data_IF_672544676141
#
_entry.id   IF_672544676141
#
_cell.length_a   1.000
_cell.length_b   1.000
_cell.length_c   1.000
_cell.angle_alpha   90.00
_cell.angle_beta   90.00
_cell.angle_gamma   90.00
#
_symmetry.space_group_name_H-M   'P 1'
#
loop_
_entity.id
_entity.type
_entity.pdbx_description
1 polymer ?
#
# COMPACT_ATOMS: atom_id res chain seq x y z
N UNK A 1 -4.56 -19.55 1.32
CA UNK A 1 -5.20 -17.89 1.38
C UNK A 1 -3.83 -17.06 0.16
N UNK A 2 -2.79 -17.27 0.30
CA UNK A 2 -1.59 -16.49 -0.35
C UNK A 2 -1.35 -16.89 -1.76
N UNK A 3 -1.85 -18.72 -1.79
CA UNK A 3 -1.76 -18.93 -3.31
C UNK A 3 -3.27 -18.93 -3.97
N UNK A 4 -4.08 -18.50 -2.94
CA UNK A 4 -5.39 -17.78 -4.27
C UNK A 4 -5.56 -16.49 -4.47
N UNK A 5 -4.63 -15.35 -3.58
CA UNK A 5 -4.53 -14.23 -3.83
C UNK A 5 -3.82 -14.34 -5.31
N UNK A 6 -2.56 -14.92 -5.47
CA UNK A 6 -1.96 -14.91 -6.40
C UNK A 6 -2.39 -15.41 -7.65
N UNK A 7 -3.13 -16.54 -7.42
CA UNK A 7 -3.99 -16.68 -8.53
C UNK A 7 -4.93 -15.68 -8.79
N UNK A 8 -6.10 -15.46 -8.53
CA UNK A 8 -7.06 -14.34 -8.94
C UNK A 8 -6.38 -13.52 -9.36
N UNK A 9 -5.12 -12.55 -8.80
CA UNK A 9 -4.32 -11.35 -9.22
C UNK A 9 -3.66 -11.95 -11.03
N UNK A 10 -3.41 -13.28 -11.25
CA UNK A 10 -2.80 -14.18 -12.15
C UNK A 10 -4.34 -14.04 -13.22
N UNK A 11 -5.31 -14.46 -12.67
CA UNK A 11 -6.43 -14.53 -13.50
C UNK A 11 -6.82 -12.97 -14.36
N UNK A 12 -6.79 -12.09 -13.79
CA UNK A 12 -6.91 -10.58 -13.87
C UNK A 12 -6.09 -10.35 -15.38
N UNK A 13 -5.00 -10.82 -15.00
CA UNK A 13 -3.64 -10.34 -16.09
C UNK A 13 -3.72 -11.47 -16.96
N UNK A 14 -4.53 -12.62 -16.93
CA UNK A 14 -4.70 -13.46 -18.25
C UNK A 14 -6.07 -12.96 -19.09
N UNK A 15 -6.55 -12.31 -18.24
CA UNK A 15 -8.15 -11.91 -18.70
C UNK A 15 -7.48 -10.51 -20.11
N UNK A 16 -6.44 -10.04 -19.61
CA UNK A 16 -6.01 -8.76 -20.57
C UNK A 16 -5.78 -9.54 -21.37
N UNK A 17 -5.10 -10.51 -21.42
CA UNK A 17 -3.81 -10.98 -22.41
C UNK A 17 -4.01 -12.44 -21.86
N UNK A 18 -4.72 -13.27 -22.53
CA UNK A 18 -4.81 -14.97 -22.69
C UNK A 18 -3.66 -15.50 -22.73
N UNK A 19 -2.92 -16.41 -21.97
CA UNK A 19 -1.80 -17.46 -21.56
C UNK A 19 -1.69 -18.13 -21.08
N UNK A 20 -0.72 -19.14 -21.75
CA UNK A 20 -0.11 -20.31 -20.80
C UNK A 20 0.49 -20.01 -19.59
N UNK A 21 0.88 -18.99 -19.04
CA UNK A 21 1.83 -18.44 -18.41
C UNK A 21 1.52 -18.86 -17.09
N UNK A 22 1.37 -19.19 -15.98
CA UNK A 22 0.99 -19.34 -14.63
C UNK A 22 1.73 -18.68 -13.79
N UNK A 23 3.07 -18.21 -13.96
CA UNK A 23 3.94 -17.54 -13.08
C UNK A 23 3.50 -15.97 -13.28
N UNK A 24 2.94 -15.42 -12.06
CA UNK A 24 2.53 -13.81 -11.54
C UNK A 24 3.38 -13.00 -12.26
N UNK A 25 4.92 -13.45 -11.70
CA UNK A 25 5.55 -12.31 -11.87
C UNK A 25 5.96 -11.93 -13.85
N UNK A 26 6.48 -13.32 -14.14
CA UNK A 26 6.50 -13.72 -15.55
C UNK A 26 5.32 -12.65 -16.65
N UNK A 27 3.79 -13.03 -15.65
CA UNK A 27 2.69 -12.63 -16.61
C UNK A 27 2.73 -11.03 -16.75
N UNK A 28 3.06 -10.60 -15.50
CA UNK A 28 3.18 -9.03 -15.05
C UNK A 28 4.05 -8.39 -16.63
N UNK A 29 5.34 -8.79 -16.52
CA UNK A 29 6.17 -8.45 -17.14
C UNK A 29 5.74 -8.53 -18.88
N UNK A 30 5.09 -9.80 -19.07
CA UNK A 30 4.23 -9.73 -20.79
C UNK A 30 3.45 -8.47 -20.57
N UNK A 31 2.41 -8.49 -20.02
CA UNK A 31 2.03 -7.28 -20.18
C UNK A 31 2.63 -5.93 -20.12
N UNK A 32 3.55 -5.90 -19.41
CA UNK A 32 4.77 -4.39 -19.17
C UNK A 32 4.46 -4.40 -20.23
N UNK A 33 5.69 -5.36 -21.50
CA UNK A 33 5.72 -5.10 -22.82
C UNK A 33 5.11 -4.44 -23.67
N UNK A 34 3.82 -5.50 -23.66
CA UNK A 34 3.10 -4.45 -24.31
C UNK A 34 2.10 -3.53 -24.75
N UNK A 35 1.64 -3.03 -23.60
CA UNK A 35 1.44 -1.72 -22.91
C UNK A 35 1.51 -1.10 -21.83
N UNK A 36 2.47 -0.48 -21.18
CA UNK A 36 3.15 -0.04 -19.70
C UNK A 36 1.49 0.42 -19.08
N UNK A 37 0.99 1.11 -20.32
CA UNK A 37 -0.58 1.54 -19.34
C UNK A 37 -1.25 0.45 -19.00
N UNK A 38 -1.69 -0.75 -19.64
CA UNK A 38 -2.24 -1.71 -18.89
C UNK A 38 -1.75 -2.15 -17.24
N UNK A 39 -0.56 -1.45 -17.00
CA UNK A 39 -0.29 -1.59 -15.54
C UNK A 39 -1.08 -0.76 -14.70
N UNK A 40 -1.43 0.25 -15.12
CA UNK A 40 -2.30 1.02 -14.15
C UNK A 40 -3.65 0.26 -14.09
N UNK A 41 -4.59 -0.08 -15.06
CA UNK A 41 -5.80 -0.75 -14.74
C UNK A 41 -5.36 -2.18 -13.92
N UNK A 42 -4.29 -2.51 -13.86
CA UNK A 42 -4.30 -3.41 -12.74
C UNK A 42 -4.38 -3.26 -11.17
N UNK A 43 -3.45 -1.93 -11.45
CA UNK A 43 -3.66 -1.29 -9.60
C UNK A 43 -5.00 -1.10 -9.50
N UNK A 44 -5.76 -0.45 -10.42
CA UNK A 44 -7.00 -0.07 -10.06
C UNK A 44 -8.14 -0.69 -10.17
N UNK A 45 -8.17 -2.32 -10.83
CA UNK A 45 -9.05 -3.68 -10.00
C UNK A 45 -8.48 -4.20 -9.11
N UNK A 46 -7.68 -4.41 -9.05
CA UNK A 46 -6.80 -5.64 -8.43
C UNK A 46 -7.95 -5.22 -6.95
N UNK A 47 -7.59 -3.98 -6.09
CA UNK A 47 -8.34 -3.87 -4.87
C UNK A 47 -9.73 -4.28 -4.80
N UNK A 48 -10.40 -4.52 -5.59
CA UNK A 48 -11.46 -4.83 -5.50
C UNK A 48 -11.90 -6.72 -5.69
N UNK A 49 -11.20 -7.36 -5.79
CA UNK A 49 -10.36 -8.60 -6.10
C UNK A 49 -11.08 -9.23 -4.37
N UNK A 50 -12.20 -10.19 -4.81
CA UNK A 50 -13.08 -10.79 -3.25
C UNK A 50 -11.81 -12.18 -2.63
N UNK A 51 -10.88 -12.48 -3.34
CA UNK A 51 -10.12 -13.63 -2.70
C UNK A 51 -8.87 -12.64 -2.39
N UNK A 52 -8.44 -11.48 -2.96
CA UNK A 52 -7.54 -10.84 -2.21
C UNK A 52 -7.81 -9.83 -1.15
N UNK A 53 -9.35 -9.78 -0.80
CA UNK A 53 -9.85 -8.92 0.49
C UNK A 53 -10.46 -9.90 1.44
N UNK A 54 -10.84 -10.96 1.20
CA UNK A 54 -11.03 -12.30 2.08
C UNK A 54 -9.88 -12.13 2.95
N UNK A 55 -8.61 -12.71 1.65
CA UNK A 55 -7.38 -13.30 2.46
C UNK A 55 -6.89 -11.88 3.70
N UNK A 56 -7.00 -10.84 3.14
CA UNK A 56 -6.31 -9.75 4.22
C UNK A 56 -7.40 -9.63 5.12
N UNK A 57 -8.79 -9.45 5.18
CA UNK A 57 -9.80 -9.94 6.16
C UNK A 57 -9.93 -11.04 6.79
N UNK A 58 -8.87 -11.68 7.26
CA UNK A 58 -9.48 -12.93 8.11
C UNK A 58 -9.95 -12.62 9.68
N UNK A 59 -10.64 -13.57 9.98
CA UNK A 59 -11.40 -13.25 11.58
C UNK A 59 -10.15 -13.11 12.24
N UNK A 60 -9.20 -13.99 12.66
CA UNK A 60 -7.84 -13.64 13.39
C UNK A 60 -7.41 -12.02 13.32
N UNK A 61 -7.26 -11.93 12.12
CA UNK A 61 -6.74 -10.30 11.93
C UNK A 61 -7.63 -9.59 12.35
N UNK A 62 -8.69 -9.28 11.78
CA UNK A 62 -9.85 -8.26 12.36
C UNK A 62 -10.25 -8.57 13.78
N UNK A 63 -10.18 -9.57 14.71
CA UNK A 63 -10.04 -9.56 16.40
C UNK A 63 -8.83 -9.03 16.65
N UNK A 64 -7.34 -8.90 16.51
CA UNK A 64 -6.38 -8.95 16.53
C UNK A 64 -6.52 -7.16 16.69
N UNK A 65 -6.92 -6.44 15.84
CA UNK A 65 -7.14 -5.34 15.64
C UNK A 65 -8.38 -4.58 16.39
N UNK A 66 -9.11 -5.32 16.58
CA UNK A 66 -10.39 -4.80 17.48
C UNK A 66 -9.89 -4.78 18.73
N UNK A 67 -9.50 -5.90 19.22
CA UNK A 67 -8.38 -6.09 21.03
C UNK A 67 -7.68 -4.56 20.83
N UNK A 68 -6.87 -4.91 19.86
CA UNK A 68 -5.32 -3.99 20.20
C UNK A 68 -6.00 -2.17 20.51
N UNK A 69 -7.07 -1.52 19.50
CA UNK A 69 -7.63 -0.34 19.73
C UNK A 69 -9.08 -0.71 20.89
N UNK A 70 -9.49 -1.51 21.15
CA UNK A 70 -10.71 -1.99 22.32
C UNK A 70 -11.74 -1.44 21.53
N UNK A 71 -12.07 -2.09 20.24
CA UNK A 71 -13.25 -1.06 18.99
C UNK A 71 -13.67 -2.06 18.92
N UNK A 72 -15.21 -2.06 19.17
CA UNK A 72 -16.52 -3.89 18.40
C UNK A 72 -16.44 -2.94 16.83
N UNK A 73 -16.14 -2.36 16.10
CA UNK A 73 -16.33 -2.08 14.64
C UNK A 73 -14.87 -1.24 14.37
N UNK A 74 -14.49 -1.49 12.69
CA UNK A 74 -13.70 -1.62 12.24
C UNK A 74 -13.88 -1.10 11.09
N UNK A 75 -13.30 0.49 9.76
CA UNK A 75 -13.38 0.17 8.53
C UNK A 75 -12.12 -0.04 7.81
N UNK A 76 -12.45 -0.24 6.57
CA UNK A 76 -11.07 -0.35 6.03
C UNK A 76 -10.90 0.71 5.32
N UNK A 77 -9.54 0.80 5.17
CA UNK A 77 -9.69 2.28 4.19
C UNK A 77 -9.49 1.72 2.75
N UNK A 78 -9.90 1.07 2.21
CA UNK A 78 -9.68 0.34 0.93
C UNK A 78 -8.06 -0.46 0.89
N UNK A 79 -8.54 -1.56 0.48
CA UNK A 79 -7.00 -2.60 0.21
C UNK A 79 -6.38 -1.75 -1.15
N UNK A 80 -5.06 -1.93 -1.56
CA UNK A 80 -4.63 -1.51 -2.67
C UNK A 80 -3.19 -2.59 -2.51
N UNK A 81 -2.85 -2.46 -3.98
CA UNK A 81 -1.67 -3.25 -4.42
C UNK A 81 -0.28 -1.96 -4.70
N UNK A 82 0.84 -2.40 -4.20
CA UNK A 82 1.50 -1.51 -4.99
C UNK A 82 2.84 -2.59 -5.84
N UNK A 83 2.93 -2.24 -6.59
CA UNK A 83 4.12 -3.11 -7.87
C UNK A 83 5.41 -2.56 -8.27
N UNK A 84 6.07 -2.95 -7.56
CA UNK A 84 7.87 -2.42 -7.67
C UNK A 84 8.78 -3.34 -8.94
N UNK A 85 8.96 -2.87 -9.75
CA UNK A 85 9.70 -3.56 -10.79
C UNK A 85 11.13 -2.75 -11.12
N UNK A 86 11.72 -3.35 -12.04
CA UNK A 86 13.48 -2.07 -12.00
C UNK A 86 13.13 -0.52 -12.55
N UNK A 87 12.07 -0.71 -13.40
CA UNK A 87 11.64 0.53 -13.96
C UNK A 87 11.08 1.71 -12.99
N UNK A 88 10.45 1.05 -12.20
CA UNK A 88 9.59 2.12 -10.92
C UNK A 88 10.63 2.22 -9.93
N UNK A 89 11.29 3.48 -10.35
CA UNK A 89 12.40 4.44 -9.72
C UNK A 89 11.41 5.23 -8.98
N UNK A 90 10.08 5.12 -8.16
CA UNK A 90 9.18 5.93 -7.32
C UNK A 90 9.18 4.88 -6.11
N UNK A 91 9.94 5.05 -5.61
CA UNK A 91 9.98 4.62 -3.61
C UNK A 91 9.08 5.63 -2.92
N UNK A 92 8.12 5.33 -2.64
CA UNK A 92 7.76 6.19 -1.42
C UNK A 92 8.70 6.93 -0.36
N UNK A 93 8.78 7.94 -0.41
CA UNK A 93 9.67 8.52 0.67
C UNK A 93 8.89 8.58 2.25
N UNK A 94 9.91 8.90 2.92
CA UNK A 94 9.78 8.31 3.99
C UNK A 94 8.08 9.42 4.90
N UNK A 95 7.02 8.92 4.85
CA UNK A 95 5.83 9.05 5.60
C UNK A 95 5.14 8.63 6.29
N UNK A 96 4.21 9.51 7.00
CA UNK A 96 3.12 8.52 7.69
C UNK A 96 1.66 8.27 7.27
N UNK A 97 1.24 7.71 7.75
CA UNK A 97 -0.29 7.59 7.30
C UNK A 97 -1.27 8.68 7.55
N UNK A 98 -1.28 9.51 6.76
CA UNK A 98 -1.91 10.59 7.64
C UNK A 98 -3.56 11.22 6.75
N UNK A 99 -3.93 10.11 5.49
CA UNK A 99 -5.10 10.51 4.69
C UNK A 99 -5.47 9.25 5.22
N UNK A 100 -6.07 9.25 6.39
CA UNK A 100 -6.79 7.87 6.59
C UNK A 100 -7.97 8.72 7.12
N UNK A 101 -9.17 7.58 7.25
CA UNK A 101 -10.34 7.94 7.88
C UNK A 101 -10.37 7.68 9.46
N UNK A 102 -9.26 7.64 9.85
CA UNK A 102 -8.81 7.58 11.33
C UNK A 102 -7.85 8.07 11.21
N UNK A 103 -7.09 9.05 12.62
CA UNK A 103 -6.31 9.60 12.63
C UNK A 103 -5.14 8.68 13.66
N UNK A 104 -5.75 7.54 13.91
CA UNK A 104 -4.82 6.56 14.64
C UNK A 104 -5.38 5.29 13.88
N UNK A 105 -4.79 4.92 12.84
CA UNK A 105 -5.17 3.15 12.56
C UNK A 105 -4.13 2.14 12.63
N UNK A 106 -4.18 1.39 12.19
CA UNK A 106 -3.73 0.03 11.61
C UNK A 106 -2.76 0.03 10.17
N UNK A 107 -1.81 0.10 9.56
CA UNK A 107 -1.32 -0.30 8.38
C UNK A 107 -1.07 -1.58 8.33
N UNK A 108 -1.49 -2.32 7.62
CA UNK A 108 -1.14 -3.84 7.19
C UNK A 108 -0.54 -4.00 5.64
N UNK A 109 0.71 -4.19 6.16
CA UNK A 109 1.61 -4.95 5.09
C UNK A 109 2.14 -5.83 4.32
N UNK A 110 1.64 -6.54 3.20
CA UNK A 110 2.30 -7.95 3.07
C UNK A 110 3.04 -8.20 1.70
N UNK A 111 3.60 -8.68 1.73
CA UNK A 111 4.07 -8.72 0.58
C UNK A 111 3.78 -10.23 -0.46
N UNK A 112 3.79 -10.57 -1.61
CA UNK A 112 3.55 -12.02 -1.89
C UNK A 112 4.61 -12.70 -2.68
N UNK A 113 5.68 -12.05 -2.44
CA UNK A 113 7.33 -12.92 -2.74
C UNK A 113 7.86 -12.51 -1.32
N UNK A 114 8.67 -13.52 -0.63
CA UNK A 114 10.00 -12.88 0.34
C UNK A 114 10.55 -11.51 -0.18
N UNK A 115 10.45 -10.83 1.20
CA UNK A 115 11.76 -9.19 0.92
C UNK A 115 12.71 -9.22 1.18
N UNK A 116 13.69 -9.09 0.42
CA UNK A 116 15.60 -9.03 0.81
C UNK A 116 15.69 -7.64 0.42
N UNK A 117 17.22 -7.46 0.46
CA UNK A 117 17.78 -6.46 0.10
C UNK A 117 17.61 -6.62 -1.71
N UNK A 118 17.66 -7.65 -2.18
CA UNK A 118 17.37 -7.75 -2.97
C UNK A 118 16.23 -7.29 -4.15
N UNK A 119 15.42 -7.59 -3.51
CA UNK A 119 13.23 -8.02 -3.74
C UNK A 119 13.19 -6.92 -3.70
N UNK A 120 13.84 -5.89 -2.39
CA UNK A 120 12.68 -4.39 -1.89
C UNK A 120 11.97 -5.24 -1.29
N UNK A 121 11.66 -3.92 0.06
CA UNK A 121 10.51 -4.26 1.05
C UNK A 121 10.28 -2.94 1.53
N UNK A 122 9.89 -3.11 3.04
CA UNK A 122 9.71 -1.93 3.68
C UNK A 122 10.28 -1.53 4.55
N UNK A 123 10.82 -0.47 4.86
CA UNK A 123 11.88 0.28 5.33
C UNK A 123 11.11 0.82 6.66
N UNK A 124 11.41 0.64 8.14
CA UNK A 124 10.52 1.86 9.10
C UNK A 124 11.85 2.31 9.97
N UNK A 125 11.39 3.57 10.81
CA UNK A 125 12.13 4.10 11.54
C UNK A 125 11.75 4.02 12.51
N UNK A 126 12.61 3.17 13.83
CA UNK A 126 11.97 2.85 15.00
C UNK A 126 12.00 3.80 15.59
N UNK A 127 11.02 3.30 16.51
CA UNK A 127 10.03 4.07 17.29
C UNK A 127 9.46 5.53 17.12
N UNK A 128 9.69 5.88 15.73
CA UNK A 128 9.24 7.49 15.42
C UNK A 128 7.91 7.79 15.81
N UNK A 129 6.86 6.45 15.81
CA UNK A 129 5.32 6.52 16.14
C UNK A 129 5.44 6.87 17.63
N UNK A 130 6.34 7.41 18.45
CA UNK A 130 6.57 8.04 19.92
C UNK A 130 6.21 8.99 20.00
N UNK A 131 6.62 10.20 18.79
CA UNK A 131 6.46 11.30 18.59
C UNK A 131 5.21 12.10 18.00
N UNK A 132 4.67 11.11 17.70
CA UNK A 132 2.91 11.28 17.11
C UNK A 132 3.64 11.71 15.53
N UNK A 133 2.44 12.53 14.54
CA UNK A 133 2.42 12.97 13.83
C UNK A 133 3.75 14.12 13.59
N UNK A 134 4.01 13.94 12.67
CA UNK A 134 5.18 15.20 12.13
C UNK A 134 4.45 16.02 10.49
N UNK A 135 4.73 17.14 10.48
CA UNK A 135 4.51 17.86 9.50
C UNK A 135 4.90 17.27 7.79
N UNK A 136 4.10 17.03 6.86
CA UNK A 136 4.38 16.42 6.17
C UNK A 136 3.85 17.85 4.78
N UNK A 137 5.06 17.32 3.86
CA UNK A 137 5.17 18.29 2.58
C UNK A 137 4.46 17.41 1.63
N UNK A 138 4.09 18.19 0.69
CA UNK A 138 3.62 17.72 -0.86
C UNK A 138 4.84 18.05 -1.96
N UNK A 139 5.58 16.87 -1.67
CA UNK A 139 6.29 17.18 -2.93
C UNK A 139 6.42 16.04 -3.95
N UNK A 140 6.50 16.74 -5.43
CA UNK A 140 6.76 15.79 -6.87
C UNK A 140 8.14 15.04 -6.86
N UNK A 141 8.58 13.76 -5.78
CA UNK A 141 9.90 13.32 -5.95
C UNK A 141 10.54 12.90 -7.38
N UNK A 142 9.45 13.17 -8.82
CA UNK A 142 9.77 13.10 -10.01
C UNK A 142 10.52 14.05 -10.57
N UNK A 143 9.67 15.18 -10.35
CA UNK A 143 10.20 16.81 -10.76
C UNK A 143 9.42 16.68 -12.16
N UNK A 144 8.60 15.73 -12.33
CA UNK A 144 8.18 15.91 -14.05
C UNK A 144 6.26 16.40 -13.42
N UNK A 145 6.81 17.39 -14.35
CA UNK A 145 5.44 18.62 -13.70
C UNK A 145 4.16 18.11 -14.18
N UNK A 146 3.94 16.72 -14.64
CA UNK A 146 3.02 16.06 -15.29
C UNK A 146 2.27 14.75 -14.55
N UNK A 147 3.09 14.57 -13.23
CA UNK A 147 2.11 14.04 -11.87
C UNK A 147 1.05 14.35 -11.70
N UNK A 148 0.16 14.39 -11.67
CA UNK A 148 -1.07 14.83 -10.60
C UNK A 148 -1.37 14.51 -9.35
N UNK A 149 -0.73 13.69 -8.86
CA UNK A 149 -0.29 13.20 -7.45
C UNK A 149 0.81 13.43 -6.77
N UNK A 150 0.99 14.27 -5.58
CA UNK A 150 1.36 14.63 -4.74
C UNK A 150 1.99 14.07 -3.66
N UNK A 151 2.65 13.29 -3.62
CA UNK A 151 3.23 12.63 -2.47
C UNK A 151 3.60 13.38 -1.42
N UNK A 152 2.94 12.97 -0.26
CA UNK A 152 3.50 13.42 1.53
C UNK A 152 4.76 12.59 1.79
N UNK A 153 5.99 13.99 2.49
CA UNK A 153 7.00 13.23 2.67
C UNK A 153 7.32 14.08 4.56
N UNK A 154 7.98 13.72 4.77
CA UNK A 154 8.54 14.05 6.57
C UNK A 154 10.27 15.00 5.64
N UNK A 155 9.89 16.19 6.72
CA UNK A 155 11.67 16.15 6.37
C UNK A 155 12.76 15.55 6.84
N UNK A 156 13.76 15.60 6.22
CA UNK A 156 14.86 14.11 6.40
C UNK A 156 15.32 15.06 7.72
N UNK A 157 15.32 15.81 8.02
CA UNK A 157 16.12 16.80 9.40
C UNK A 157 15.12 15.38 10.39
N UNK A 158 13.81 15.49 10.24
CA UNK A 158 12.97 14.54 11.48
C UNK A 158 13.48 13.69 11.40
N UNK A 159 13.42 12.86 9.82
CA UNK A 159 13.15 10.91 10.24
C UNK A 159 14.53 10.51 10.61
N UNK A 160 15.67 11.39 9.99
CA UNK A 160 17.23 10.84 10.64
C UNK A 160 17.82 10.67 12.06
N UNK A 161 16.59 11.08 12.75
CA UNK A 161 16.99 10.98 14.22
C UNK A 161 16.72 9.18 14.54
N UNK A 162 15.81 8.93 13.63
CA UNK A 162 15.43 7.51 14.17
C UNK A 162 16.33 6.35 13.55
N UNK A 163 16.44 5.55 13.98
CA UNK A 163 17.06 4.30 14.09
C UNK A 163 16.28 3.77 12.37
N UNK A 164 17.02 4.12 11.04
CA UNK A 164 16.61 3.09 9.99
C UNK A 164 16.70 1.51 10.01
N UNK A 165 15.34 1.02 9.79
CA UNK A 165 15.64 -0.79 9.63
C UNK A 165 14.97 -1.00 8.72
N UNK A 166 15.35 -1.90 7.72
CA UNK A 166 14.98 -3.00 6.27
C UNK A 166 14.46 -3.70 6.72
N UNK A 167 13.12 -4.08 6.63
CA UNK A 167 12.65 -5.72 6.82
C UNK A 167 12.22 -6.15 5.73
N UNK A 168 13.09 -8.03 6.26
CA UNK A 168 12.69 -8.74 6.00
C UNK A 168 11.74 -9.66 5.90
N UNK A 169 10.89 -9.84 5.06
CA UNK A 169 9.15 -10.35 5.43
C UNK A 169 9.04 -11.56 4.57
N UNK A 170 8.63 -12.69 5.18
CA UNK A 170 8.59 -13.84 4.11
C UNK A 170 7.18 -13.57 3.57
N UNK A 171 6.88 -13.99 2.34
CA UNK A 171 5.61 -13.90 1.61
C UNK A 171 4.01 -14.42 2.42
N UNK A 172 3.66 -13.80 2.78
CA UNK A 172 2.41 -14.24 3.19
C UNK A 172 2.70 -14.10 4.22
N UNK A 173 3.78 -13.59 5.48
CA UNK A 173 3.52 -12.57 6.58
C UNK A 173 3.41 -11.04 6.69
N UNK A 174 2.63 -10.49 7.50
CA UNK A 174 2.10 -9.17 7.49
C UNK A 174 3.22 -8.31 8.48
N UNK A 175 3.41 -6.99 8.19
CA UNK A 175 3.81 -6.11 8.99
C UNK A 175 2.31 -5.19 9.40
N UNK A 176 2.06 -5.26 10.73
CA UNK A 176 1.37 -4.66 11.65
C UNK A 176 1.75 -3.35 11.94
N UNK A 177 1.44 -1.97 11.23
CA UNK A 177 2.04 -0.95 11.90
C UNK A 177 0.99 0.19 12.84
N UNK A 178 1.49 1.00 13.58
CA UNK A 178 0.18 2.24 13.60
C UNK A 178 0.78 3.25 12.68
N UNK A 179 -0.14 3.89 12.29
CA UNK A 179 -0.45 4.70 11.40
C UNK A 179 0.74 6.33 11.46
N UNK A 180 1.52 6.24 12.44
CA UNK A 180 1.96 7.54 13.20
C UNK A 180 3.78 7.11 12.80
N UNK A 181 3.75 5.66 12.60
CA UNK A 181 5.09 4.94 12.33
C UNK A 181 5.96 5.40 10.85
N UNK A 182 6.69 6.23 11.19
CA UNK A 182 7.58 6.62 9.88
C UNK A 182 8.04 5.68 9.12
N UNK A 183 7.64 5.22 7.67
CA UNK A 183 8.37 4.28 6.78
C UNK A 183 8.25 4.38 5.23
N UNK A 184 9.14 4.02 4.51
CA UNK A 184 9.20 3.92 3.13
C UNK A 184 9.22 2.52 2.76
N UNK A 185 9.16 2.73 1.23
CA UNK A 185 9.84 1.37 0.84
C UNK A 185 11.44 1.20 0.50
N UNK A 186 12.11 0.32 -0.02
CA UNK A 186 13.24 0.44 -0.09
C UNK A 186 13.53 -0.14 -1.45
N UNK A 187 14.26 -0.11 -2.00
CA UNK A 187 14.06 -0.13 -3.84
C UNK A 187 14.56 -1.95 -3.98
N UNK A 188 14.34 -1.99 -5.19
CA UNK A 188 14.22 -3.42 -5.79
C UNK A 188 15.75 -3.25 -6.76
N UNK A 189 16.94 -3.89 -6.49
CA UNK A 189 17.79 -3.90 -7.27
C UNK A 189 17.80 -5.23 -7.96
N UNK A 190 17.19 -6.16 -7.62
CA UNK A 190 17.08 -7.66 -9.11
C UNK A 190 16.44 -7.27 -9.98
N UNK A 191 17.34 -7.47 -10.99
CA UNK A 191 16.36 -7.42 -12.52
C UNK A 191 15.94 -8.31 -12.76
N UNK A 192 14.92 -8.18 -13.70
CA UNK A 192 13.84 -9.25 -13.91
C UNK A 192 12.65 -9.53 -12.84
N UNK A 193 13.04 -8.58 -11.64
CA UNK A 193 11.88 -9.43 -10.60
C UNK A 193 10.86 -8.18 -10.19
N UNK A 194 10.00 -8.20 -9.96
CA UNK A 194 8.76 -7.78 -9.42
C UNK A 194 8.45 -8.26 -8.21
N UNK A 195 8.02 -6.90 -7.11
CA UNK A 195 7.37 -6.96 -5.72
C UNK A 195 6.36 -6.67 -6.05
N UNK A 196 5.30 -7.74 -5.61
CA UNK A 196 3.66 -6.79 -5.95
C UNK A 196 3.43 -6.68 -3.96
N UNK A 197 2.73 -6.35 -3.57
CA UNK A 197 2.50 -6.20 -1.98
C UNK A 197 1.25 -5.83 -1.99
N UNK A 198 0.40 -5.86 -0.84
CA UNK A 198 -1.00 -5.81 -0.36
C UNK A 198 -0.67 -4.60 0.39
N UNK A 199 -1.66 -3.52 0.35
CA UNK A 199 -1.81 -3.12 1.60
C UNK A 199 -3.20 -2.58 2.26
N UNK A 200 -3.47 -2.66 3.15
CA UNK A 200 -4.90 -1.85 3.73
C UNK A 200 -4.57 -1.14 5.35
N UNK A 201 -5.58 -0.10 5.51
CA UNK A 201 -5.65 0.74 6.67
C UNK A 201 -6.78 0.12 7.51
N UNK A 202 -6.75 -0.28 8.70
CA UNK A 202 -8.07 -0.47 9.65
C UNK A 202 -8.21 0.82 10.77
N UNK A 203 -9.21 0.86 10.34
CA UNK A 203 -9.83 2.70 10.75
C UNK A 203 -11.03 2.39 12.11
N UNK A 204 -10.53 2.25 13.57
CA UNK A 204 -11.30 1.75 14.38
C UNK A 204 -12.18 3.31 14.65
N UNK A 205 -13.56 2.64 14.71
CA UNK A 205 -14.67 3.95 14.58
C UNK A 205 -14.41 4.95 15.83
N UNK A 206 -14.20 5.08 16.74
CA UNK A 206 -13.88 5.49 17.88
C UNK A 206 -13.20 6.78 17.61
N UNK A 207 -12.08 6.64 16.55
CA UNK A 207 -10.79 7.35 16.07
C UNK A 207 -11.21 8.30 14.94
N UNK A 208 -12.61 8.15 14.50
CA UNK A 208 -12.93 8.70 12.90
C UNK A 208 -13.60 10.24 13.36
N UNK A 209 -12.69 11.49 13.45
CA UNK A 209 -13.16 12.54 14.30
C UNK A 209 -14.82 12.85 13.70
N UNK A 210 -14.90 12.64 11.89
CA UNK A 210 -16.12 13.95 10.90
C UNK A 210 -17.13 12.97 11.75
N UNK A 211 -16.97 11.56 11.94
CA UNK A 211 -18.25 11.21 12.44
C UNK A 211 -19.05 11.63 13.41
N UNK A 212 -18.40 12.69 14.14
CA UNK A 212 -18.42 13.27 15.42
C UNK A 212 -18.98 14.83 15.44
N UNK A 213 -18.42 15.57 14.27
CA UNK A 213 -18.93 16.36 13.81
C UNK A 213 -19.75 16.88 12.49
N UNK A 214 -20.78 16.95 12.56
CA UNK A 214 -21.40 17.24 10.85
C UNK A 214 -21.15 18.50 10.25
N UNK A 215 -20.59 19.31 10.70
CA UNK A 215 -20.05 20.57 9.75
C UNK A 215 -18.99 20.31 9.16
N UNK A 216 -18.27 19.02 9.89
CA UNK A 216 -17.19 18.75 8.77
C UNK A 216 -17.29 17.69 7.65
N UNK A 217 -17.56 18.03 6.29
CA UNK A 217 -17.70 16.90 5.47
C UNK A 217 -17.11 16.27 5.43
N UNK A 218 -17.51 15.12 4.97
CA UNK A 218 -15.97 13.69 4.94
C UNK A 218 -15.23 14.23 3.81
N UNK A 219 -14.32 14.45 4.01
CA UNK A 219 -12.98 14.35 2.82
C UNK A 219 -13.00 13.13 2.65
N UNK A 220 -13.14 12.56 2.29
CA UNK A 220 -12.80 10.96 1.31
C UNK A 220 -11.28 11.14 1.41
N UNK A 221 -10.50 10.50 2.11
CA UNK A 221 -9.92 10.71 1.95
C UNK A 221 -9.57 9.98 0.26
N UNK A 222 -8.48 10.61 -0.29
CA UNK A 222 -8.08 10.49 -1.85
C UNK A 222 -8.18 8.40 -1.87
N UNK A 223 -9.04 8.24 -2.72
CA UNK A 223 -9.20 6.85 -2.92
C UNK A 223 -9.46 7.03 -4.24
N UNK A 224 -8.18 7.10 -4.63
CA UNK A 224 -7.75 7.35 -6.60
C UNK A 224 -8.57 7.15 -7.72
N UNK A 225 -9.90 7.61 -7.43
CA UNK A 225 -10.69 7.15 -9.04
C UNK A 225 -10.41 8.41 -9.41
N UNK A 226 -9.68 8.67 -10.52
CA UNK A 226 -9.45 10.08 -11.20
C UNK A 226 -10.66 10.19 -11.96
N UNK A 227 -11.71 10.69 -11.57
CA UNK A 227 -12.62 10.81 -12.40
C UNK A 227 -13.05 11.28 -13.77
N UNK A 228 -11.72 12.12 -13.87
CA UNK A 228 -11.33 12.27 -15.51
C UNK A 228 -11.16 11.33 -16.68
N UNK A 229 -11.17 10.26 -15.63
CA UNK A 229 -10.70 8.69 -16.70
C UNK A 229 -12.04 8.26 -17.21
N UNK A 230 -13.47 8.56 -16.48
CA UNK A 230 -14.79 8.19 -17.12
C UNK A 230 -15.23 8.81 -18.34
N UNK A 231 -14.39 9.50 -18.57
CA UNK A 231 -15.05 10.48 -19.87
C UNK A 231 -14.59 10.29 -20.84
N UNK A 232 -13.76 9.17 -21.38
CA UNK A 232 -13.23 8.67 -22.21
C UNK A 232 -13.83 7.12 -22.34
#
# INVERSE_FOLDING_TARGET
KLSEIKKSLLDILNYVRPSKEKDLQKKYYEIKKLNPKLKSNFYDIAPYNIDMIKGIHTPELINFVKYFFKTKTLFSGRAAIHVHDEDNDKILLPHQETNQFARDCILFWMPLWDTNVKTGGLTIFEKSHNKGYFDHKLEDPTGIKKWTHKYTNIDKKIYSKFNRKNLEIKAGSAVLAHSALVHCGYPLTKMGSVRITITERFNPLQKIPFLKDPKKPMKIPYVGVDYNRIKD
#
